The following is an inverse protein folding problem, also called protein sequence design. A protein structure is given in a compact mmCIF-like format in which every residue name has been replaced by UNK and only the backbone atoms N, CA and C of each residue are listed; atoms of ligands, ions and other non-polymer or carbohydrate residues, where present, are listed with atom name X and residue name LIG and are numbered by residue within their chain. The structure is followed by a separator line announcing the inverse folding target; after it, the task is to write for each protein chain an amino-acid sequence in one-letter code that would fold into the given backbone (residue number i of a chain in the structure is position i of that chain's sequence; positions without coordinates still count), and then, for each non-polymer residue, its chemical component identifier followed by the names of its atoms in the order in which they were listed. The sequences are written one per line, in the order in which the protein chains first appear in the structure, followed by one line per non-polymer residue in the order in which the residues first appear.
data_IF_233630845336
#
_entry.id   IF_233630845336
#
_cell.length_a   1.000
_cell.length_b   1.000
_cell.length_c   1.000
_cell.angle_alpha   90.00
_cell.angle_beta   90.00
_cell.angle_gamma   90.00
#
_symmetry.space_group_name_H-M   'P 1'
#
loop_
_entity.id
_entity.type
_entity.pdbx_description
1 polymer ?
#
# COMPACT_ATOMS: atom_id res chain seq x y z
N UNK A 1 -3.31 -8.01 16.36
CA UNK A 1 -2.52 -6.81 16.56
C UNK A 1 -2.79 -6.81 14.63
N UNK A 2 -3.07 -5.31 14.07
CA UNK A 2 -2.93 -4.84 13.02
C UNK A 2 -2.01 -4.02 13.00
N UNK A 3 -0.84 -4.67 11.92
CA UNK A 3 0.39 -4.05 11.47
C UNK A 3 0.10 -3.51 9.96
N UNK A 4 -0.44 -3.21 9.88
CA UNK A 4 -0.78 -3.04 8.25
C UNK A 4 -0.22 -1.78 8.26
N UNK A 5 -0.17 -0.46 9.21
CA UNK A 5 0.73 0.66 9.04
C UNK A 5 2.12 0.05 8.87
N UNK A 6 2.31 -0.64 9.15
CA UNK A 6 4.25 -0.76 9.43
C UNK A 6 4.39 -1.78 8.22
N UNK A 7 3.68 -3.01 8.28
CA UNK A 7 4.08 -4.22 7.02
C UNK A 7 3.45 -3.76 5.31
N UNK A 8 2.35 -2.67 5.93
CA UNK A 8 1.64 -2.69 4.64
C UNK A 8 0.55 -3.61 4.40
N UNK A 9 -0.19 -5.07 4.89
CA UNK A 9 -0.07 -5.95 4.59
C UNK A 9 -1.01 -5.94 5.79
N UNK A 10 -2.62 -5.89 5.11
CA UNK A 10 -4.21 -6.01 5.83
C UNK A 10 -4.29 -6.96 6.95
N UNK A 11 -3.32 -8.21 6.61
CA UNK A 11 -4.00 -9.51 7.80
C UNK A 11 -3.57 -9.09 9.00
N UNK A 12 -4.25 -9.65 10.25
CA UNK A 12 -3.86 -9.74 11.28
C UNK A 12 -3.15 -10.37 11.81
N UNK A 13 -1.91 -9.78 12.66
CA UNK A 13 -0.92 -10.92 13.08
C UNK A 13 -0.73 -11.04 14.20
N UNK A 14 -0.78 -12.60 14.43
CA UNK A 14 -0.77 -12.87 16.19
C UNK A 14 0.60 -12.87 16.94
N UNK A 15 0.11 -12.21 18.31
CA UNK A 15 1.18 -11.75 18.83
C UNK A 15 1.15 -12.39 20.51
N UNK A 16 1.87 -13.43 20.34
CA UNK A 16 1.67 -14.10 21.77
C UNK A 16 2.57 -13.72 23.49
N UNK A 17 2.93 -14.09 24.45
CA UNK A 17 3.59 -13.85 25.88
C UNK A 17 4.67 -14.92 24.61
N UNK A 18 6.22 -15.12 24.75
CA UNK A 18 6.94 -16.19 24.77
C UNK A 18 7.62 -16.66 23.43
N UNK A 19 8.44 -16.88 23.13
CA UNK A 19 8.74 -17.32 21.90
C UNK A 19 9.28 -16.12 20.48
N UNK A 20 8.92 -16.37 19.15
CA UNK A 20 9.32 -15.33 18.31
C UNK A 20 8.38 -14.58 17.88
N UNK A 21 7.45 -14.51 18.55
CA UNK A 21 6.14 -13.59 18.34
C UNK A 21 6.08 -12.72 19.55
N UNK A 22 6.72 -12.42 20.08
CA UNK A 22 6.19 -11.95 21.74
C UNK A 22 6.81 -10.50 21.48
N UNK A 23 7.14 -10.01 20.53
CA UNK A 23 7.21 -8.94 20.07
C UNK A 23 6.01 -7.91 19.24
N UNK A 24 5.61 -6.60 20.03
CA UNK A 24 5.17 -5.32 19.11
C UNK A 24 5.83 -4.28 18.46
N UNK A 25 5.34 -4.02 17.56
CA UNK A 25 5.68 -2.66 17.41
C UNK A 25 5.29 -1.35 17.55
N UNK A 26 5.84 -0.19 17.90
CA UNK A 26 5.33 1.13 17.90
C UNK A 26 4.81 1.59 16.28
N UNK A 27 3.30 1.83 16.91
CA UNK A 27 2.76 2.39 15.63
C UNK A 27 1.60 1.62 15.29
N UNK A 28 1.82 0.03 15.94
CA UNK A 28 0.83 -1.28 15.99
C UNK A 28 -0.81 -1.15 16.54
N UNK A 29 -1.53 -1.62 15.80
CA UNK A 29 -3.13 -1.64 16.90
C UNK A 29 -3.63 -2.48 17.23
N UNK A 30 -3.96 -2.79 18.66
CA UNK A 30 -4.46 -3.95 19.28
C UNK A 30 -5.99 -4.41 18.94
N UNK A 31 -6.47 -5.23 17.77
CA UNK A 31 -7.54 -5.49 17.59
C UNK A 31 -8.51 -6.20 18.22
N UNK A 32 -7.78 -7.23 19.28
CA UNK A 32 -8.87 -8.24 20.66
C UNK A 32 -7.90 -8.15 21.50
N UNK A 33 -8.37 -8.43 22.80
CA UNK A 33 -8.07 -8.29 24.07
C UNK A 33 -7.32 -7.67 24.69
N UNK A 34 -6.54 -7.43 25.63
CA UNK A 34 -5.84 -6.47 26.54
C UNK A 34 -4.09 -7.45 27.02
N UNK A 35 -3.57 -6.37 26.13
CA UNK A 35 -1.90 -6.95 26.16
C UNK A 35 -1.09 -5.93 27.38
N UNK A 36 -0.22 -6.66 27.76
CA UNK A 36 1.07 -5.77 28.63
C UNK A 36 2.50 -5.73 27.43
N UNK A 37 2.66 -4.53 27.56
CA UNK A 37 4.06 -4.42 26.67
C UNK A 37 5.26 -3.55 27.49
N UNK A 38 6.31 -4.66 27.55
CA UNK A 38 7.82 -3.73 27.94
C UNK A 38 8.14 -3.30 26.95
N UNK A 39 8.27 -1.51 27.03
CA UNK A 39 9.44 -1.23 26.22
C UNK A 39 10.44 -1.13 26.10
N UNK A 40 11.28 -2.00 25.26
CA UNK A 40 12.35 -2.47 25.50
C UNK A 40 13.44 -1.67 23.93
N UNK A 41 13.14 -0.73 23.29
CA UNK A 41 13.34 0.58 22.19
C UNK A 41 13.60 1.59 23.19
N UNK A 42 14.98 1.87 22.78
CA UNK A 42 15.47 3.09 23.33
C UNK A 42 15.20 4.34 22.54
N UNK A 43 14.93 5.55 22.77
CA UNK A 43 14.52 6.81 22.39
C UNK A 43 15.55 6.73 21.38
N UNK A 44 15.29 6.88 20.25
CA UNK A 44 15.72 7.07 18.65
C UNK A 44 15.83 5.54 18.38
N UNK A 45 15.88 4.35 18.73
CA UNK A 45 15.63 2.97 17.99
C UNK A 45 14.80 2.38 17.72
N UNK A 46 13.57 2.88 18.14
CA UNK A 46 12.17 2.27 17.72
C UNK A 46 12.44 2.37 15.80
N UNK A 47 11.41 1.39 15.54
CA UNK A 47 11.11 1.04 14.18
C UNK A 47 10.62 2.76 13.21
N UNK A 48 9.72 3.13 14.15
CA UNK A 48 9.15 4.70 13.99
C UNK A 48 10.35 5.52 13.52
N UNK A 49 10.84 5.79 14.62
CA UNK A 49 11.98 6.52 14.94
C UNK A 49 13.11 6.44 13.44
N UNK A 50 13.79 4.94 13.00
CA UNK A 50 14.16 4.49 11.94
C UNK A 50 13.65 5.27 10.44
N UNK A 51 12.17 4.98 10.76
CA UNK A 51 11.65 5.42 9.79
C UNK A 51 11.35 7.07 9.26
N UNK A 52 11.45 7.56 10.50
CA UNK A 52 11.22 9.32 10.51
C UNK A 52 13.13 9.49 9.80
N UNK A 53 14.23 8.97 10.49
CA UNK A 53 15.35 9.22 9.89
C UNK A 53 15.81 9.04 8.59
N UNK A 54 15.33 8.15 8.31
CA UNK A 54 15.00 7.93 6.61
C UNK A 54 14.06 8.93 5.69
N UNK A 55 13.36 9.17 6.42
CA UNK A 55 12.13 10.18 5.60
C UNK A 55 13.26 12.08 5.46
N UNK A 56 13.58 11.85 7.00
CA UNK A 56 14.69 13.15 7.14
C UNK A 56 16.19 13.29 6.41
N UNK A 57 16.35 11.99 6.36
CA UNK A 57 18.11 11.88 6.03
C UNK A 57 17.51 11.83 3.92
N UNK A 58 16.56 12.17 3.83
CA UNK A 58 16.27 11.94 2.24
C UNK A 58 15.86 13.07 1.79
N UNK A 59 17.94 13.19 1.14
CA UNK A 59 17.61 14.88 0.32
C UNK A 59 16.86 14.93 -1.34
N UNK A 60 16.18 15.78 -0.83
CA UNK A 60 15.51 16.13 -2.30
C UNK A 60 16.07 16.39 -3.36
N UNK A 61 15.62 15.47 -4.27
CA UNK A 61 16.80 15.88 -5.63
C UNK A 61 15.94 17.11 -6.10
N UNK A 62 16.67 17.68 -7.13
CA UNK A 62 16.26 19.37 -7.47
C UNK A 62 16.02 18.09 -9.44
N UNK A 63 14.85 18.89 -9.78
CA UNK A 63 14.32 18.52 -11.09
C UNK A 63 15.17 18.29 -12.26
N UNK A 64 15.29 17.40 -13.43
CA UNK A 64 16.14 18.07 -14.22
C UNK A 64 15.61 19.45 -14.90
N UNK A 65 14.67 20.03 -15.15
CA UNK A 65 14.33 21.36 -15.31
C UNK A 65 14.80 22.55 -14.58
N UNK A 66 15.05 21.95 -13.49
CA UNK A 66 15.47 23.00 -12.13
C UNK A 66 16.68 22.94 -12.44
N UNK A 67 17.62 21.85 -12.58
CA UNK A 67 19.54 22.10 -13.29
C UNK A 67 19.40 22.27 -14.50
N UNK A 68 18.45 22.23 -15.45
CA UNK A 68 18.52 22.94 -16.59
C UNK A 68 18.61 24.29 -16.78
N UNK A 69 17.97 24.92 -16.02
CA UNK A 69 17.53 26.28 -15.59
C UNK A 69 18.86 27.01 -15.12
N UNK A 70 18.62 26.04 -13.58
CA UNK A 70 19.94 26.95 -13.18
C UNK A 70 21.81 26.44 -13.69
N UNK A 71 21.75 25.99 -14.76
CA UNK A 71 22.89 25.88 -15.64
C UNK A 71 22.71 27.07 -16.75
N UNK A 72 21.37 27.27 -17.22
CA UNK A 72 21.26 27.65 -18.31
C UNK A 72 21.52 29.63 -17.72
N UNK A 73 20.79 30.03 -16.62
CA UNK A 73 21.05 31.26 -15.64
C UNK A 73 22.72 31.57 -15.39
N UNK A 74 23.34 30.28 -15.02
CA UNK A 74 24.31 30.82 -14.24
C UNK A 74 25.44 31.03 -15.83
N UNK A 75 25.28 29.95 -16.91
CA UNK A 75 25.50 30.86 -18.40
C UNK A 75 25.61 32.17 -18.69
N UNK A 76 24.41 32.49 -18.85
CA UNK A 76 24.02 33.72 -19.04
C UNK A 76 24.79 34.76 -18.52
N UNK A 77 24.27 34.45 -16.72
CA UNK A 77 25.17 35.48 -16.10
C UNK A 77 26.69 35.63 -16.84
N UNK A 78 27.75 34.47 -16.85
CA UNK A 78 28.73 34.69 -16.96
C UNK A 78 29.02 35.08 -17.98
N UNK A 79 28.28 34.91 -19.03
CA UNK A 79 28.26 35.71 -20.37
C UNK A 79 28.49 37.13 -20.47
N UNK A 80 26.91 37.77 -19.72
CA UNK A 80 26.84 39.25 -19.35
C UNK A 80 27.55 39.63 -18.64
N UNK A 81 28.08 39.37 -17.89
CA UNK A 81 29.29 39.59 -16.91
C UNK A 81 30.52 40.04 -17.79
N UNK A 82 30.75 39.16 -18.60
CA UNK A 82 31.76 39.20 -19.91
C UNK A 82 31.87 40.32 -20.52
N UNK A 83 30.89 40.34 -21.47
CA UNK A 83 29.76 41.47 -22.36
C UNK A 83 30.23 42.76 -21.55
N UNK A 84 29.64 42.85 -20.16
CA UNK A 84 29.63 44.21 -19.21
C UNK A 84 31.26 44.47 -19.52
N UNK A 85 31.91 43.61 -19.02
CA UNK A 85 33.43 44.23 -18.04
C UNK A 85 34.01 44.70 -19.74
N UNK A 86 33.71 44.23 -20.93
CA UNK A 86 34.05 44.38 -22.28
C UNK A 86 33.52 45.66 -22.80
N UNK A 87 32.63 45.70 -22.97
CA UNK A 87 31.79 46.64 -23.19
C UNK A 87 32.77 48.62 -22.80
N UNK A 88 33.30 48.46 -21.98
CA UNK A 88 33.94 49.65 -21.53
C UNK A 88 35.14 50.00 -22.05
N UNK A 89 36.02 49.45 -22.12
CA UNK A 89 37.37 49.34 -22.73
C UNK A 89 36.92 49.68 -23.72
N UNK A 90 36.37 48.85 -24.80
CA UNK A 90 35.91 48.82 -26.20
C UNK A 90 35.27 50.12 -26.35
N UNK A 91 34.19 50.83 -25.88
CA UNK A 91 33.43 52.09 -25.48
C UNK A 91 34.33 53.33 -26.07
N UNK A 92 35.32 53.12 -25.18
CA UNK A 92 36.14 54.22 -24.59
C UNK A 92 37.75 54.18 -25.91
N UNK A 93 37.60 52.65 -26.73
CA UNK A 93 38.72 52.98 -27.86
C UNK A 93 37.95 53.74 -28.88
N UNK A 94 36.30 53.86 -29.15
CA UNK A 94 36.00 53.92 -29.62
C UNK A 94 35.30 55.65 -29.72
N UNK A 95 35.96 56.27 -28.69
CA UNK A 95 35.81 57.69 -28.14
C UNK A 95 33.72 57.67 -27.63
N UNK A 96 33.25 56.73 -27.20
CA UNK A 96 32.22 56.89 -26.73
C UNK A 96 32.24 56.85 -25.15
N UNK A 97 31.33 57.75 -24.68
CA UNK A 97 31.55 58.23 -23.01
C UNK A 97 30.33 56.79 -22.60
N UNK A 98 30.62 56.48 -21.70
CA UNK A 98 29.80 54.80 -21.37
C UNK A 98 30.00 54.74 -19.93
N UNK A 99 28.90 55.73 -19.18
CA UNK A 99 29.02 55.45 -17.44
C UNK A 99 29.19 54.37 -17.57
N UNK A 100 29.65 54.29 -15.70
CA UNK A 100 29.55 53.02 -15.21
C UNK A 100 27.57 52.72 -14.48
N UNK A 101 27.49 53.81 -14.24
CA UNK A 101 25.87 53.34 -14.27
C UNK A 101 25.01 52.81 -15.57
N UNK A 102 25.62 53.41 -16.46
CA UNK A 102 24.72 52.90 -17.83
C UNK A 102 25.08 51.06 -17.70
N UNK A 103 26.62 50.76 -17.49
CA UNK A 103 27.06 49.74 -17.53
C UNK A 103 25.81 48.73 -16.55
N UNK A 104 25.97 49.18 -15.19
CA UNK A 104 25.34 48.84 -14.30
C UNK A 104 23.76 48.34 -14.59
N UNK A 105 22.78 49.62 -15.34
CA UNK A 105 21.81 49.31 -15.86
C UNK A 105 22.09 48.07 -17.01
N UNK A 106 22.61 48.14 -17.75
CA UNK A 106 22.52 47.02 -18.96
C UNK A 106 22.75 45.57 -18.42
N UNK A 107 23.46 45.64 -17.07
CA UNK A 107 23.82 44.47 -16.52
C UNK A 107 22.71 43.29 -16.00
N UNK A 108 21.80 44.72 -15.13
CA UNK A 108 20.64 44.04 -14.26
C UNK A 108 19.88 43.80 -15.66
N UNK A 109 19.34 44.74 -16.71
CA UNK A 109 18.46 44.31 -17.49
C UNK A 109 19.02 42.86 -18.21
N UNK A 110 20.02 42.35 -18.72
CA UNK A 110 20.72 41.41 -19.25
C UNK A 110 20.24 40.41 -18.17
N UNK A 111 20.35 40.22 -17.09
CA UNK A 111 19.99 39.12 -16.00
C UNK A 111 18.43 38.65 -16.30
N UNK A 112 18.53 37.61 -16.70
CA UNK A 112 16.90 36.98 -16.43
C UNK A 112 16.31 36.41 -15.32
N UNK A 113 16.31 37.88 -14.72
CA UNK A 113 15.27 37.72 -12.82
C UNK A 113 14.24 36.99 -13.25
N UNK A 114 13.01 37.29 -14.61
CA UNK A 114 11.92 37.36 -14.90
C UNK A 114 11.38 35.84 -14.95
N UNK A 115 12.99 34.78 -15.52
CA UNK A 115 12.26 33.41 -15.45
C UNK A 115 12.35 32.79 -13.89
N UNK A 116 13.01 33.56 -12.90
CA UNK A 116 12.75 33.02 -11.73
C UNK A 116 11.49 33.08 -11.00
N UNK A 117 10.75 34.59 -11.24
CA UNK A 117 9.66 34.74 -11.14
C UNK A 117 8.30 33.61 -11.62
N UNK A 118 9.01 33.83 -12.72
CA UNK A 118 7.86 32.66 -13.45
C UNK A 118 7.24 31.22 -13.04
N UNK A 119 8.47 31.03 -12.71
CA UNK A 119 8.80 29.44 -12.30
C UNK A 119 7.82 29.32 -11.13
N UNK A 120 7.94 30.16 -10.30
CA UNK A 120 7.19 30.17 -8.91
C UNK A 120 5.68 30.38 -9.44
N UNK A 121 5.45 31.38 -10.27
CA UNK A 121 3.67 31.80 -10.70
C UNK A 121 3.53 30.21 -11.56
N UNK A 122 3.99 29.91 -12.44
CA UNK A 122 3.89 28.30 -13.01
C UNK A 122 3.32 27.66 -11.83
N UNK A 123 4.37 27.36 -10.89
CA UNK A 123 3.79 26.53 -9.66
C UNK A 123 2.39 26.72 -9.20
N UNK A 124 2.54 27.88 -8.50
CA UNK A 124 1.23 28.57 -7.66
C UNK A 124 -0.13 27.99 -8.76
N UNK A 125 0.09 28.36 -9.73
CA UNK A 125 -1.27 28.19 -11.02
C UNK A 125 -0.96 26.79 -11.20
N UNK A 126 0.20 25.67 -11.18
CA UNK A 126 -0.65 24.65 -11.18
C UNK A 126 -0.84 23.73 -9.58
N UNK A 127 -0.11 24.56 -8.67
CA UNK A 127 -1.23 23.87 -7.15
C UNK A 127 -2.76 23.82 -7.46
N UNK A 128 -2.83 25.46 -7.63
CA UNK A 128 -4.72 25.63 -7.58
C UNK A 128 -5.38 24.91 -8.85
N UNK A 129 -4.63 24.60 -9.50
CA UNK A 129 -5.33 23.63 -10.31
C UNK A 129 -5.70 22.38 -9.70
N UNK A 130 -4.66 22.00 -9.32
CA UNK A 130 -4.82 20.60 -8.89
C UNK A 130 -5.70 20.18 -7.04
N UNK A 131 -5.65 21.55 -6.71
CA UNK A 131 -6.72 21.81 -5.75
C UNK A 131 -8.08 21.59 -5.89
N UNK A 132 -8.26 22.67 -7.47
CA UNK A 132 -9.61 22.46 -7.72
C UNK A 132 -10.35 20.94 -8.15
N UNK A 133 -9.24 20.02 -8.44
CA UNK A 133 -9.44 18.31 -8.90
C UNK A 133 -9.28 17.81 -7.46
N UNK A 134 -9.17 18.46 -6.23
CA UNK A 134 -9.21 18.07 -4.64
C UNK A 134 -8.33 17.08 -4.72
N UNK A 135 -6.96 17.52 -5.32
CA UNK A 135 -6.04 17.08 -4.99
C UNK A 135 -4.96 18.07 -4.32
N UNK A 136 -4.53 18.06 -3.05
CA UNK A 136 -3.53 18.79 -2.05
C UNK A 136 -2.46 18.62 -2.56
N UNK A 137 -1.18 19.72 -3.10
CA UNK A 137 0.02 19.39 -3.41
C UNK A 137 0.83 20.00 -2.22
N UNK A 138 1.98 19.19 -2.02
CA UNK A 138 2.84 20.06 -1.23
C UNK A 138 3.81 21.66 -1.81
N UNK A 139 4.36 21.11 -2.90
CA UNK A 139 4.29 22.47 -3.45
C UNK A 139 4.25 22.44 -5.22
N UNK A 140 4.54 23.67 -5.56
CA UNK A 140 4.30 23.81 -7.52
C UNK A 140 5.23 22.97 -8.23
N UNK A 141 6.55 22.72 -7.45
CA UNK A 141 7.68 21.28 -7.58
C UNK A 141 6.96 19.78 -7.76
N UNK A 142 6.07 19.53 -7.15
CA UNK A 142 5.67 18.38 -7.11
C UNK A 142 4.59 18.36 -8.00
N UNK A 143 3.48 19.23 -8.57
CA UNK A 143 3.20 19.48 -9.59
C UNK A 143 3.54 19.58 -11.19
N UNK A 144 4.36 19.65 -11.26
CA UNK A 144 5.77 19.97 -12.29
C UNK A 144 6.06 18.57 -12.49
N UNK A 145 7.18 18.05 -11.39
CA UNK A 145 7.84 16.97 -11.52
C UNK A 145 6.15 15.34 -12.13
N UNK A 146 5.64 15.70 -11.26
CA UNK A 146 4.12 14.44 -11.24
C UNK A 146 3.27 14.53 -12.82
N UNK A 147 3.91 15.69 -13.87
CA UNK A 147 3.79 15.18 -15.14
C UNK A 147 4.78 14.94 -16.20
N UNK A 148 5.96 14.35 -15.48
CA UNK A 148 7.36 14.28 -15.96
C UNK A 148 7.21 13.19 -15.67
N UNK A 149 6.73 12.17 -15.13
CA UNK A 149 6.99 10.99 -14.63
C UNK A 149 7.53 9.76 -15.28
N UNK A 150 8.39 8.65 -15.36
CA UNK A 150 8.63 7.78 -16.46
C UNK A 150 8.28 6.69 -15.46
N UNK A 151 8.47 6.28 -14.20
CA UNK A 151 7.87 5.40 -13.39
C UNK A 151 7.17 5.23 -12.75
N UNK A 152 5.66 4.61 -12.23
CA UNK A 152 5.21 5.12 -11.03
C UNK A 152 5.06 3.87 -10.18
N UNK A 153 5.58 3.67 -9.01
CA UNK A 153 5.79 2.43 -8.07
C UNK A 153 4.47 2.68 -7.24
N UNK A 154 3.99 1.57 -7.39
CA UNK A 154 2.33 1.18 -6.57
C UNK A 154 2.71 0.17 -5.48
N UNK A 155 1.99 0.90 -4.22
CA UNK A 155 1.92 -0.05 -3.32
C UNK A 155 0.33 -0.95 -3.28
N UNK A 156 0.47 -2.45 -3.22
CA UNK A 156 -0.91 -3.03 -3.85
C UNK A 156 -1.78 -2.48 -2.55
N UNK A 157 -2.20 -2.79 -1.36
CA UNK A 157 -2.43 -2.43 -0.18
C UNK A 157 -3.17 -1.09 0.02
N UNK A 158 -4.53 -0.94 0.11
CA UNK A 158 -5.02 0.55 0.29
C UNK A 158 -4.71 1.25 -1.69
N UNK A 159 -3.63 0.66 -2.11
CA UNK A 159 -3.78 1.89 -3.18
C UNK A 159 -4.30 1.20 -4.78
N UNK A 160 -3.73 -0.60 -4.88
CA UNK A 160 -4.08 -1.11 -5.95
C UNK A 160 -5.79 -1.67 -5.48
N UNK A 161 -5.51 -1.99 -4.56
CA UNK A 161 -6.85 -2.93 -3.80
C UNK A 161 -7.43 -1.74 -2.88
N UNK A 162 -8.32 -2.45 -2.24
CA UNK A 162 -9.24 -1.40 -1.30
C UNK A 162 -8.67 -1.18 0.33
N UNK A 163 -7.96 -2.85 0.72
CA UNK A 163 -6.86 -2.45 1.60
C UNK A 163 -7.54 -3.53 2.22
N UNK A 164 -8.65 -4.05 2.94
CA UNK A 164 -9.10 -5.58 3.60
C UNK A 164 -8.93 -6.44 2.58
N UNK A 165 -9.00 -7.86 3.01
CA UNK A 165 -9.62 -9.01 2.33
C UNK A 165 -10.81 -9.00 2.61
N UNK A 166 -11.25 -9.41 1.55
CA UNK A 166 -13.31 -9.73 1.43
C UNK A 166 -13.58 -11.11 0.91
N UNK A 167 -14.46 -11.94 1.97
CA UNK A 167 -15.00 -13.15 1.22
C UNK A 167 -15.72 -12.72 0.22
N UNK A 168 -15.17 -13.29 -0.77
CA UNK A 168 -15.89 -13.52 -2.24
C UNK A 168 -17.21 -14.92 -2.61
N UNK A 169 -16.74 -16.12 -1.70
CA UNK A 169 -17.15 -17.28 -2.26
C UNK A 169 -17.05 -17.99 -1.39
N UNK A 170 -18.19 -19.02 -1.15
CA UNK A 170 -18.21 -19.95 0.22
C UNK A 170 -18.16 -21.21 -1.15
N UNK A 171 -17.37 -22.13 -0.56
CA UNK A 171 -16.89 -23.33 -1.58
C UNK A 171 -17.83 -24.43 -0.88
N UNK A 172 -19.14 -25.01 -0.96
CA UNK A 172 -19.36 -26.36 -0.57
C UNK A 172 -18.77 -27.62 -0.93
N UNK A 173 -18.08 -28.22 0.16
CA UNK A 173 -17.77 -29.92 -0.20
C UNK A 173 -19.14 -30.89 -0.29
N UNK A 174 -18.93 -32.14 -0.95
CA UNK A 174 -20.01 -32.74 -1.64
C UNK A 174 -20.33 -33.16 -0.34
N UNK A 175 -21.72 -33.32 -0.30
CA UNK A 175 -23.08 -33.29 0.15
C UNK A 175 -23.40 -32.57 1.70
N UNK A 176 -22.70 -31.29 1.21
CA UNK A 176 -23.17 -30.05 1.85
C UNK A 176 -24.14 -29.13 1.28
N UNK A 177 -25.26 -28.72 1.65
CA UNK A 177 -26.24 -28.23 1.27
C UNK A 177 -25.51 -26.62 1.25
N UNK A 178 -25.61 -25.62 -0.21
CA UNK A 178 -25.00 -24.17 0.06
C UNK A 178 -25.01 -23.54 1.14
N UNK A 179 -27.13 -23.55 1.62
CA UNK A 179 -27.43 -22.42 2.20
C UNK A 179 -26.83 -22.93 3.44
N UNK A 180 -27.20 -24.15 4.41
CA UNK A 180 -26.27 -24.38 5.25
C UNK A 180 -25.08 -24.05 5.83
N UNK A 181 -23.71 -24.34 4.24
CA UNK A 181 -22.64 -23.83 4.55
C UNK A 181 -22.54 -22.16 4.36
N UNK A 182 -23.19 -21.44 4.07
CA UNK A 182 -23.37 -19.93 4.59
C UNK A 182 -23.52 -19.92 5.90
N UNK A 183 -24.71 -20.45 6.13
CA UNK A 183 -25.57 -20.08 7.51
C UNK A 183 -24.29 -20.63 8.50
N UNK A 184 -23.21 -21.39 8.13
CA UNK A 184 -22.39 -22.09 9.33
C UNK A 184 -21.35 -21.20 9.01
N UNK A 185 -21.20 -20.78 7.87
CA UNK A 185 -19.64 -19.67 8.02
C UNK A 185 -20.37 -18.57 8.61
N UNK A 186 -21.56 -18.17 8.81
CA UNK A 186 -21.70 -16.73 8.93
C UNK A 186 -22.44 -16.80 10.69
N UNK A 187 -22.61 -17.88 11.29
CA UNK A 187 -22.45 -18.12 12.35
C UNK A 187 -21.27 -18.02 13.14
N UNK A 188 -20.17 -19.09 12.79
CA UNK A 188 -18.90 -18.41 12.98
C UNK A 188 -18.10 -16.99 13.05
N UNK A 189 -18.75 -16.63 12.42
CA UNK A 189 -18.55 -14.56 12.46
C UNK A 189 -19.19 -13.82 13.02
N UNK A 190 -19.87 -13.99 14.03
CA UNK A 190 -20.97 -13.55 14.39
C UNK A 190 -20.29 -12.52 15.53
N UNK A 191 -19.47 -13.26 16.27
CA UNK A 191 -18.42 -12.16 16.93
C UNK A 191 -17.13 -11.65 16.44
N UNK A 192 -17.08 -11.83 15.04
CA UNK A 192 -15.56 -11.45 14.59
C UNK A 192 -15.92 -10.03 14.54
N UNK A 193 -15.07 -9.57 15.23
CA UNK A 193 -14.79 -7.86 14.57
C UNK A 193 -14.25 -7.43 13.84
N UNK A 194 -13.14 -8.50 12.86
CA UNK A 194 -12.33 -7.82 11.71
C UNK A 194 -12.96 -7.24 10.71
N UNK A 195 -11.99 -7.04 9.80
CA UNK A 195 -12.90 -6.53 8.39
C UNK A 195 -13.40 -8.31 7.59
N UNK A 196 -12.10 -8.77 7.53
CA UNK A 196 -12.66 -9.94 6.95
C UNK A 196 -14.15 -11.29 7.66
N UNK A 197 -14.35 -10.99 8.71
CA UNK A 197 -15.82 -11.66 9.60
C UNK A 197 -16.33 -10.70 9.13
N UNK A 198 -16.67 -9.17 9.28
CA UNK A 198 -17.76 -8.05 8.53
C UNK A 198 -17.89 -8.93 7.47
N UNK A 199 -17.26 -8.83 6.42
CA UNK A 199 -17.49 -9.47 5.40
C UNK A 199 -18.05 -10.43 4.68
N UNK A 200 -18.02 -11.66 5.72
CA UNK A 200 -18.79 -12.69 5.64
C UNK A 200 -20.12 -12.69 5.90
N UNK A 201 -20.26 -12.30 6.64
CA UNK A 201 -21.76 -11.66 7.19
C UNK A 201 -22.29 -11.06 6.05
N UNK A 202 -21.96 -10.07 5.95
CA UNK A 202 -22.44 -9.45 4.03
C UNK A 202 -22.17 -10.10 2.84
N UNK A 203 -21.28 -10.65 2.66
CA UNK A 203 -21.36 -11.94 1.52
C UNK A 203 -22.39 -12.76 1.91
N UNK A 204 -22.68 -13.06 2.70
CA UNK A 204 -23.72 -14.47 3.42
C UNK A 204 -24.91 -13.67 3.37
N UNK A 205 -25.08 -12.26 3.87
CA UNK A 205 -26.71 -11.32 3.40
C UNK A 205 -26.61 -11.77 2.35
N UNK A 206 -25.79 -11.18 1.42
CA UNK A 206 -26.27 -10.70 -0.44
C UNK A 206 -26.67 -12.33 -0.82
N UNK A 207 -26.90 -13.30 -0.45
CA UNK A 207 -27.08 -14.63 -0.86
C UNK A 207 -28.61 -15.03 -0.35
N UNK A 208 -29.09 -13.82 0.72
CA UNK A 208 -30.06 -14.08 1.11
C UNK A 208 -30.45 -14.85 2.25
N UNK A 209 -29.03 -15.18 3.16
CA UNK A 209 -28.98 -15.83 4.00
C UNK A 209 -29.59 -15.42 5.07
N UNK A 210 -29.83 -15.42 6.29
CA UNK A 210 -30.17 -14.46 7.24
C UNK A 210 -30.33 -15.40 8.75
N UNK A 211 -29.34 -14.91 10.10
CA UNK A 211 -29.02 -15.85 11.34
C UNK A 211 -30.21 -14.77 12.20
N UNK A 212 -30.89 -15.68 12.83
CA UNK A 212 -31.91 -15.19 14.02
C UNK A 212 -31.59 -14.85 15.10
N UNK A 213 -31.54 -14.37 16.13
CA UNK A 213 -31.00 -13.92 17.33
C UNK A 213 -31.18 -15.14 18.38
N UNK A 214 -32.46 -15.75 18.00
CA UNK A 214 -32.48 -16.63 18.54
C UNK A 214 -31.75 -18.26 18.29
N UNK A 215 -30.67 -18.13 17.61
CA UNK A 215 -29.97 -18.92 17.22
C UNK A 215 -28.39 -19.04 17.88
N UNK A 216 -28.48 -17.51 18.31
CA UNK A 216 -27.07 -16.87 18.73
C UNK A 216 -27.10 -16.74 20.53
N UNK A 217 -28.85 -16.65 20.40
CA UNK A 217 -29.05 -16.60 22.19
C UNK A 217 -28.11 -17.93 22.57
N UNK A 218 -27.31 -17.76 24.06
CA UNK A 218 -26.67 -18.62 24.67
C UNK A 218 -25.49 -19.46 24.16
N UNK A 219 -25.37 -18.92 22.72
CA UNK A 219 -24.19 -19.27 22.56
C UNK A 219 -22.84 -19.28 23.08
N UNK A 220 -22.10 -19.82 23.17
CA UNK A 220 -20.20 -19.20 23.60
C UNK A 220 -19.70 -19.13 22.74
N UNK A 221 -19.12 -17.90 22.06
CA UNK A 221 -18.39 -17.14 21.18
C UNK A 221 -16.40 -17.70 21.83
N UNK A 222 -15.84 -17.99 20.58
CA UNK A 222 -14.65 -18.47 20.10
C UNK A 222 -14.03 -17.45 19.63
N UNK A 223 -13.20 -16.43 19.80
CA UNK A 223 -12.49 -15.79 19.76
C UNK A 223 -11.30 -16.68 18.80
N UNK A 224 -10.68 -15.80 18.02
CA UNK A 224 -9.37 -16.47 17.48
C UNK A 224 -8.25 -16.17 18.48
N UNK A 225 -7.16 -17.24 18.30
CA UNK A 225 -6.00 -17.19 19.20
C UNK A 225 -5.21 -17.61 17.78
N UNK A 226 -3.86 -17.42 18.77
CA UNK A 226 -2.68 -17.62 18.17
C UNK A 226 -2.51 -19.15 17.61
N UNK A 227 -2.91 -19.78 19.17
CA UNK A 227 -2.54 -21.12 19.59
C UNK A 227 -3.23 -22.23 18.67
N UNK A 228 -4.79 -21.46 18.73
CA UNK A 228 -5.96 -22.17 18.06
C UNK A 228 -6.25 -22.42 16.28
N UNK A 229 -5.37 -21.08 16.40
CA UNK A 229 -5.60 -20.38 14.83
C UNK A 229 -6.79 -21.12 14.13
N UNK A 230 -8.05 -20.56 14.95
CA UNK A 230 -9.38 -20.79 14.54
C UNK A 230 -10.15 -20.03 15.59
N UNK A 231 -11.29 -19.52 14.66
CA UNK A 231 -12.39 -19.36 15.67
C UNK A 231 -13.99 -20.10 15.40
N UNK A 232 -15.04 -19.39 16.30
CA UNK A 232 -16.24 -19.98 15.86
C UNK A 232 -17.36 -19.63 17.06
N UNK A 233 -18.13 -20.96 17.09
CA UNK A 233 -19.30 -21.06 18.20
C UNK A 233 -20.00 -22.26 18.48
N UNK A 234 -19.78 -22.51 19.93
CA UNK A 234 -20.70 -23.33 20.54
C UNK A 234 -21.84 -22.92 20.52
N UNK A 235 -23.32 -23.64 20.00
CA UNK A 235 -24.61 -23.12 19.81
C UNK A 235 -25.61 -23.50 20.97
N UNK A 236 -26.11 -22.90 21.40
CA UNK A 236 -27.04 -23.80 22.64
C UNK A 236 -27.48 -25.11 22.45
N UNK A 237 -27.39 -25.11 20.94
CA UNK A 237 -28.41 -26.64 20.62
C UNK A 237 -27.12 -27.95 20.27
N UNK A 238 -26.38 -27.59 20.75
CA UNK A 238 -25.11 -28.45 20.93
C UNK A 238 -24.48 -28.60 19.69
N UNK A 239 -24.62 -27.71 18.91
CA UNK A 239 -23.52 -27.64 17.56
C UNK A 239 -21.97 -26.76 17.54
N UNK A 240 -21.09 -27.38 17.48
CA UNK A 240 -19.75 -26.98 17.35
C UNK A 240 -19.57 -26.41 16.01
N UNK A 241 -19.18 -25.05 15.56
CA UNK A 241 -18.59 -24.34 14.75
C UNK A 241 -17.72 -23.86 15.30
N UNK A 242 -16.60 -24.25 13.69
CA UNK A 242 -15.45 -23.48 13.58
C UNK A 242 -14.79 -23.24 12.59
N UNK A 243 -13.93 -22.00 12.34
CA UNK A 243 -13.45 -21.29 11.16
C UNK A 243 -11.88 -21.21 11.24
N UNK A 244 -11.03 -21.29 10.15
CA UNK A 244 -9.71 -20.76 10.71
C UNK A 244 -8.87 -21.67 9.51
N UNK A 245 -7.70 -21.54 9.83
CA UNK A 245 -6.38 -21.90 9.03
C UNK A 245 -6.62 -23.01 8.43
N UNK A 246 -6.43 -23.96 7.42
CA UNK A 246 -6.28 -24.90 6.58
C UNK A 246 -5.91 -26.07 7.80
N UNK A 247 -4.70 -26.17 8.24
CA UNK A 247 -4.04 -26.57 9.04
C UNK A 247 -4.66 -26.93 11.04
N UNK A 248 -5.32 -25.97 11.00
CA UNK A 248 -5.71 -25.77 12.42
C UNK A 248 -7.35 -26.25 12.34
N UNK A 249 -8.56 -26.52 11.21
CA UNK A 249 -9.57 -27.44 11.37
C UNK A 249 -8.99 -28.73 10.76
N UNK A 250 -8.15 -29.20 10.28
CA UNK A 250 -7.34 -30.31 10.02
C UNK A 250 -7.31 -31.22 11.40
N UNK A 251 -6.43 -30.49 12.01
CA UNK A 251 -6.16 -30.85 13.15
C UNK A 251 -7.54 -31.36 14.45
N UNK A 252 -7.85 -30.17 13.94
CA UNK A 252 -9.32 -30.75 15.19
C UNK A 252 -10.26 -31.84 14.35
N UNK A 253 -10.46 -32.23 13.25
CA UNK A 253 -11.22 -32.87 12.56
C UNK A 253 -10.79 -34.18 12.67
N UNK A 254 -9.00 -34.58 12.64
CA UNK A 254 -8.53 -35.92 12.71
C UNK A 254 -8.12 -36.42 14.22
N UNK A 255 -8.47 -35.17 14.95
CA UNK A 255 -7.98 -35.66 16.27
C UNK A 255 -9.66 -36.09 17.03
N UNK A 256 -11.14 -35.67 16.33
CA UNK A 256 -12.25 -36.45 16.56
C UNK A 256 -12.30 -37.60 15.60
N UNK A 257 -11.22 -38.22 15.57
CA UNK A 257 -11.27 -39.54 14.02
C UNK A 257 -11.91 -39.56 12.94
N UNK A 258 -12.22 -38.08 12.66
CA UNK A 258 -12.67 -38.04 11.04
C UNK A 258 -11.76 -37.92 9.77
N UNK A 259 -11.78 -38.39 8.78
CA UNK A 259 -10.64 -38.67 7.42
C UNK A 259 -10.93 -37.07 7.31
N UNK A 260 -10.19 -36.30 6.58
CA UNK A 260 -10.06 -35.28 6.32
C UNK A 260 -10.47 -35.43 4.23
N UNK A 261 -10.69 -34.72 4.23
CA UNK A 261 -11.71 -35.14 2.35
C UNK A 261 -10.12 -34.25 1.41
N UNK A 262 -10.11 -35.13 0.43
CA UNK A 262 -9.10 -34.60 -0.57
C UNK A 262 -9.84 -33.53 -1.21
N UNK A 263 -10.88 -33.73 -1.26
CA UNK A 263 -11.58 -32.12 -1.97
C UNK A 263 -11.35 -31.16 -1.60
N UNK A 264 -11.09 -30.92 -0.19
CA UNK A 264 -10.99 -29.63 0.66
C UNK A 264 -9.49 -29.42 0.02
N UNK A 265 -8.69 -29.78 0.26
CA UNK A 265 -7.61 -29.66 0.17
C UNK A 265 -7.06 -29.42 -1.14
N UNK A 266 -7.51 -30.04 -2.56
CA UNK A 266 -7.63 -29.30 -3.71
C UNK A 266 -7.97 -28.09 -3.88
N UNK A 267 -9.23 -27.36 -2.79
CA UNK A 267 -10.49 -26.21 -3.06
C UNK A 267 -8.98 -25.45 -2.23
N UNK A 268 -8.56 -25.71 -0.92
CA UNK A 268 -7.74 -24.74 -0.71
C UNK A 268 -6.13 -24.40 -1.59
N UNK A 269 -5.56 -25.45 -1.81
CA UNK A 269 -4.74 -25.56 -3.05
C UNK A 269 -5.03 -24.68 -4.12
N UNK A 270 -5.96 -24.77 -4.98
CA UNK A 270 -6.75 -23.71 -6.22
C UNK A 270 -7.35 -22.11 -5.57
N UNK A 271 -7.59 -22.17 -4.33
CA UNK A 271 -7.94 -20.80 -4.02
C UNK A 271 -6.51 -19.62 -3.57
N UNK A 272 -5.82 -20.98 -3.16
CA UNK A 272 -4.10 -20.01 -2.82
C UNK A 272 -3.47 -20.12 -3.76
N UNK A 273 -3.19 -20.87 -4.85
CA UNK A 273 -2.59 -20.83 -6.55
C UNK A 273 -3.71 -19.17 -7.02
N UNK A 274 -4.71 -19.22 -6.76
CA UNK A 274 -5.16 -18.03 -7.08
C UNK A 274 -5.30 -16.80 -6.33
N UNK A 275 -4.19 -16.78 -5.31
CA UNK A 275 -4.08 -15.75 -5.01
C UNK A 275 -4.85 -15.38 -3.58
N UNK A 276 -5.86 -15.96 -3.30
CA UNK A 276 -6.67 -16.02 -1.89
C UNK A 276 -6.43 -16.82 -1.32
N UNK A 277 -6.96 -16.19 0.18
CA UNK A 277 -6.90 -16.81 1.31
C UNK A 277 -8.03 -17.38 1.92
N UNK A 278 -7.68 -19.04 2.08
CA UNK A 278 -9.13 -19.98 2.36
C UNK A 278 -9.33 -20.02 4.16
N UNK A 279 -9.84 -19.74 4.07
CA UNK A 279 -10.92 -20.15 5.59
C UNK A 279 -11.54 -21.43 5.51
N UNK A 280 -11.03 -22.89 6.34
CA UNK A 280 -11.93 -23.76 6.49
C UNK A 280 -12.59 -23.68 7.32
N UNK A 281 -13.98 -24.32 6.93
CA UNK A 281 -15.43 -24.30 8.10
C UNK A 281 -15.49 -25.56 8.61
N UNK A 282 -15.65 -25.87 9.86
CA UNK A 282 -16.50 -27.17 9.53
C UNK A 282 -17.46 -27.13 11.27
N UNK A 283 -18.25 -27.92 11.14
CA UNK A 283 -19.51 -28.12 11.80
C UNK A 283 -19.63 -29.35 12.76
N UNK A 284 -19.21 -29.52 14.04
CA UNK A 284 -19.30 -30.86 15.12
C UNK A 284 -18.05 -32.34 14.17
N UNK A 285 -16.87 -31.22 14.15
CA UNK A 285 -15.37 -31.94 13.64
C UNK A 285 -15.80 -32.43 12.54
N UNK A 286 -16.92 -32.19 11.52
CA UNK A 286 -17.09 -32.24 9.62
C UNK A 286 -16.55 -31.43 9.66
N UNK A 287 -15.96 -31.43 7.82
CA UNK A 287 -15.61 -30.43 7.39
C UNK A 287 -16.63 -29.90 6.46
N UNK A 288 -17.43 -28.41 6.55
CA UNK A 288 -18.50 -28.15 5.57
C UNK A 288 -18.58 -27.50 4.26
N UNK A 289 -17.60 -26.88 4.19
CA UNK A 289 -16.69 -26.55 3.36
C UNK A 289 -15.43 -25.29 3.39
N UNK A 290 -15.29 -24.39 2.23
CA UNK A 290 -14.43 -23.35 2.39
C UNK A 290 -14.91 -21.77 2.18
N UNK A 291 -14.14 -21.12 2.99
CA UNK A 291 -14.16 -19.54 2.82
C UNK A 291 -13.35 -19.17 1.96
N UNK A 292 -13.58 -18.37 0.63
CA UNK A 292 -12.49 -17.49 0.27
C UNK A 292 -12.29 -16.06 -0.13
N UNK A 293 -11.35 -15.64 0.92
CA UNK A 293 -11.20 -14.63 0.78
C UNK A 293 -10.20 -14.01 -0.03
N UNK A 294 -10.53 -12.87 -0.54
CA UNK A 294 -9.48 -12.19 -1.81
C UNK A 294 -9.29 -10.73 -1.46
N UNK A 295 -8.16 -10.19 -2.04
CA UNK A 295 -7.97 -8.51 -1.77
C UNK A 295 -9.05 -7.94 -3.56
N UNK A 296 -9.82 -6.84 -2.75
CA UNK A 296 -10.45 -6.46 -3.77
C UNK A 296 -10.10 -5.27 -4.44
N UNK A 297 -9.72 -5.42 -5.97
CA UNK A 297 -8.72 -4.59 -6.95
C UNK A 297 -10.40 -3.42 -6.85
N UNK A 298 -9.76 -2.28 -6.59
CA UNK A 298 -10.61 -1.28 -6.57
C UNK A 298 -10.77 -0.95 -8.20
N UNK A 299 -12.22 -0.58 -8.19
CA UNK A 299 -12.96 -0.91 -10.32
C UNK A 299 -12.21 0.00 -10.52
N UNK A 300 -12.29 -0.01 -11.89
CA UNK A 300 -11.76 1.05 -12.88
C UNK A 300 -10.23 0.78 -12.69
N UNK A 301 -9.59 0.64 -11.62
CA UNK A 301 -7.96 0.67 -11.73
C UNK A 301 -7.31 0.60 -13.60
N UNK A 302 -7.60 -0.67 -13.97
CA UNK A 302 -7.14 -0.84 -15.02
C UNK A 302 -7.20 0.30 -16.16
N UNK A 303 -7.82 0.67 -16.28
CA UNK A 303 -8.65 1.62 -17.38
C UNK A 303 -7.50 3.10 -17.12
N UNK A 304 -7.38 3.11 -15.98
CA UNK A 304 -6.40 4.13 -14.69
C UNK A 304 -5.01 3.80 -15.57
N UNK A 305 -4.31 2.31 -15.58
CA UNK A 305 -3.17 2.04 -15.85
C UNK A 305 -3.11 1.92 -17.25
N UNK A 306 -3.76 1.65 -18.01
CA UNK A 306 -3.62 1.53 -19.94
C UNK A 306 -3.95 3.66 -19.86
N UNK A 307 -4.08 4.33 -18.97
CA UNK A 307 -4.17 5.65 -19.41
C UNK A 307 -2.83 6.31 -19.21
N UNK A 308 -2.10 5.98 -18.32
CA UNK A 308 -0.95 6.19 -17.46
C UNK A 308 0.15 5.58 -19.01
N UNK A 309 -0.10 4.27 -19.40
CA UNK A 309 1.09 3.66 -20.31
C UNK A 309 0.59 4.20 -21.23
N UNK A 310 -0.45 4.66 -21.81
CA UNK A 310 -0.42 5.95 -22.92
C UNK A 310 0.38 7.10 -22.68
N UNK A 311 0.62 7.98 -21.64
CA UNK A 311 1.09 8.92 -21.73
C UNK A 311 2.66 8.25 -21.59
N UNK A 312 2.88 7.05 -21.55
CA UNK A 312 4.55 6.55 -21.60
C UNK A 312 5.10 5.93 -20.09
N UNK A 313 4.24 6.21 -19.39
CA UNK A 313 4.22 6.07 -17.37
C UNK A 313 4.70 4.22 -17.51
N UNK A 314 5.85 3.97 -16.90
CA UNK A 314 5.61 2.17 -16.65
C UNK A 314 5.07 2.37 -15.16
N UNK A 315 3.94 1.14 -15.14
CA UNK A 315 3.73 1.03 -13.46
C UNK A 315 3.92 -0.24 -12.97
N UNK A 316 4.59 0.12 -11.92
CA UNK A 316 5.35 -1.05 -11.07
C UNK A 316 4.48 -1.24 -10.04
N UNK A 317 4.08 -2.37 -9.67
CA UNK A 317 3.43 -2.78 -8.17
C UNK A 317 4.15 -3.47 -7.26
N UNK A 318 4.47 -2.69 -6.07
CA UNK A 318 4.83 -3.56 -4.80
C UNK A 318 4.56 -4.02 -3.92
N UNK A 319 5.01 -5.23 -3.28
CA UNK A 319 4.25 -5.90 -2.35
C UNK A 319 5.35 -6.71 -1.44
N UNK A 320 5.04 -7.00 -0.35
CA UNK A 320 5.15 -8.08 0.36
C UNK A 320 4.87 -9.59 0.19
N UNK A 321 3.75 -9.95 -0.71
CA UNK A 321 3.14 -10.72 -1.16
C UNK A 321 4.08 -12.09 -1.56
N UNK A 322 3.80 -13.10 -1.66
CA UNK A 322 4.34 -14.28 -2.06
C UNK A 322 4.42 -13.63 -4.05
N UNK A 323 5.21 -14.38 -4.76
CA UNK A 323 5.46 -14.16 -6.29
C UNK A 323 4.14 -14.50 -7.47
N UNK A 324 3.44 -15.17 -6.71
CA UNK A 324 2.14 -16.07 -7.51
C UNK A 324 1.28 -15.13 -6.87
N UNK A 325 1.09 -14.77 -5.78
CA UNK A 325 -0.22 -13.89 -5.31
C UNK A 325 0.24 -12.72 -6.00
N UNK A 326 1.51 -12.23 -6.02
CA UNK A 326 2.05 -10.72 -6.52
C UNK A 326 1.59 -10.77 -7.78
N UNK A 327 1.98 -11.74 -9.17
CA UNK A 327 1.49 -12.23 -9.96
C UNK A 327 0.14 -12.12 -10.51
N UNK A 328 -0.95 -12.78 -9.95
CA UNK A 328 -1.70 -12.85 -9.93
C UNK A 328 -2.77 -11.71 -9.84
N UNK A 329 -2.64 -10.82 -8.70
CA UNK A 329 -3.08 -9.05 -8.55
C UNK A 329 -2.41 -8.13 -9.56
N UNK A 330 -1.06 -8.52 -9.78
CA UNK A 330 -0.28 -7.45 -11.73
C UNK A 330 -1.20 -7.69 -12.54
N UNK A 331 -1.43 -8.94 -13.26
CA UNK A 331 -2.11 -9.48 -13.76
C UNK A 331 -3.50 -8.76 -13.92
N UNK A 332 -4.32 -9.24 -12.97
CA UNK A 332 -5.88 -8.54 -12.72
C UNK A 332 -5.74 -6.89 -12.66
N UNK A 333 -5.20 -6.14 -12.39
CA UNK A 333 -5.25 -4.77 -11.83
C UNK A 333 -4.34 -4.24 -13.45
N UNK A 334 -3.46 -5.02 -14.39
CA UNK A 334 -2.86 -4.74 -15.40
C UNK A 334 -2.05 -3.50 -15.52
N UNK A 335 -1.13 -4.23 -14.26
CA UNK A 335 0.27 -3.28 -14.28
C UNK A 335 1.27 -3.69 -15.19
N UNK A 336 2.06 -3.04 -15.30
CA UNK A 336 3.25 -3.67 -16.32
C UNK A 336 4.51 -4.26 -16.05
N UNK A 337 4.88 -4.21 -14.43
CA UNK A 337 6.22 -4.73 -13.52
C UNK A 337 5.28 -5.12 -12.36
N UNK A 338 5.84 -6.00 -11.53
CA UNK A 338 5.53 -6.16 -10.15
C UNK A 338 6.86 -6.58 -9.83
N UNK A 339 6.77 -6.32 -8.32
CA UNK A 339 7.87 -6.68 -6.91
C UNK A 339 7.04 -7.28 -5.86
N UNK A 340 7.75 -8.88 -5.72
CA UNK A 340 7.31 -9.42 -4.76
C UNK A 340 7.69 -9.47 -3.46
N UNK A 341 7.42 -9.93 -2.58
CA UNK A 341 8.73 -10.49 -1.22
C UNK A 341 9.33 -9.24 -0.83
N UNK A 342 8.98 -7.93 -0.87
CA UNK A 342 9.52 -6.51 -0.68
C UNK A 342 9.22 -6.01 0.19
N UNK A 343 10.53 -6.03 1.06
CA UNK A 343 10.68 -4.89 2.54
C UNK A 343 10.83 -3.34 2.04
N UNK A 344 10.38 -2.31 3.26
CA UNK A 344 10.72 -1.09 3.10
C UNK A 344 11.90 -0.32 1.88
N UNK A 345 13.01 -1.28 2.29
CA UNK A 345 13.95 -0.81 1.78
C UNK A 345 14.86 -1.36 0.22
N UNK A 346 13.90 -2.12 0.16
CA UNK A 346 13.95 -2.85 -1.32
C UNK A 346 13.10 -1.85 -2.42
N UNK A 347 11.96 -1.21 -1.57
CA UNK A 347 11.29 0.26 -2.33
C UNK A 347 12.21 1.06 -2.64
N UNK A 348 13.31 1.50 -1.48
CA UNK A 348 14.28 2.38 -1.57
C UNK A 348 14.84 2.35 -2.87
N UNK A 349 15.60 1.50 -2.66
CA UNK A 349 16.58 0.62 -3.64
C UNK A 349 16.27 0.50 -5.01
N UNK A 350 15.09 0.02 -5.23
CA UNK A 350 14.40 0.21 -6.81
C UNK A 350 14.13 1.49 -7.36
N UNK A 351 13.64 3.02 -6.27
CA UNK A 351 13.94 3.84 -6.76
C UNK A 351 15.00 4.06 -7.23
N UNK A 352 16.33 4.50 -6.26
CA UNK A 352 17.25 4.75 -6.30
C UNK A 352 18.43 4.36 -7.74
N UNK A 353 17.68 3.08 -7.90
CA UNK A 353 18.13 1.89 -9.31
C UNK A 353 17.55 2.81 -10.68
N UNK A 354 16.59 3.17 -11.02
CA UNK A 354 15.75 4.10 -11.80
C UNK A 354 15.54 5.34 -11.77
N UNK A 355 15.96 5.87 -11.03
CA UNK A 355 16.67 7.26 -11.07
C UNK A 355 18.28 7.38 -11.16
N UNK A 356 19.21 6.60 -11.03
CA UNK A 356 20.15 6.19 -11.42
C UNK A 356 20.43 6.28 -12.84
N UNK A 357 19.44 5.51 -13.94
CA UNK A 357 19.16 5.13 -14.99
C UNK A 357 18.56 6.67 -15.92
N UNK A 358 18.68 7.55 -14.95
CA UNK A 358 17.96 9.05 -15.64
C UNK A 358 16.62 9.53 -15.32
N UNK A 359 15.65 7.93 -14.55
CA UNK A 359 14.31 8.04 -15.17
C UNK A 359 14.06 8.99 -13.75
N UNK A 360 12.41 9.90 -13.99
CA UNK A 360 11.70 10.33 -12.85
C UNK A 360 11.11 9.18 -12.43
N UNK A 361 11.15 9.20 -11.11
CA UNK A 361 10.13 7.92 -10.17
C UNK A 361 9.45 8.94 -9.24
N UNK A 362 8.08 8.55 -9.40
CA UNK A 362 7.00 8.68 -8.36
C UNK A 362 6.60 7.42 -7.56
N UNK A 363 6.22 7.50 -6.42
CA UNK A 363 6.05 6.70 -5.61
C UNK A 363 4.37 6.15 -5.34
N UNK A 364 3.17 5.87 -4.96
CA UNK A 364 1.90 6.07 -4.25
C UNK A 364 1.61 5.17 -3.45
N UNK A 365 1.47 5.03 -2.22
CA UNK A 365 1.40 4.01 -0.86
C UNK A 365 0.54 4.84 0.16
N UNK A 366 -0.31 4.21 0.90
CA UNK A 366 -1.16 4.63 2.01
C UNK A 366 -0.33 4.66 3.53
N UNK A 367 0.62 3.60 3.21
CA UNK A 367 1.06 2.92 4.95
C UNK A 367 2.28 3.98 5.37
N UNK A 368 2.96 3.64 6.55
CA UNK A 368 3.78 4.15 7.34
C UNK A 368 5.59 3.78 6.91
N UNK A 369 5.23 1.95 6.39
CA UNK A 369 6.43 1.55 5.84
C UNK A 369 6.76 2.44 3.84
N UNK A 370 5.62 3.24 3.67
CA UNK A 370 6.16 3.71 2.22
C UNK A 370 6.55 4.80 2.87
N UNK A 371 6.91 5.71 3.43
CA UNK A 371 7.43 6.78 4.00
C UNK A 371 8.80 7.31 3.44
N UNK A 372 9.35 6.26 4.11
CA UNK A 372 11.19 6.21 3.52
C UNK A 372 11.08 6.22 1.90
N UNK A 373 10.10 5.59 1.43
CA UNK A 373 9.98 5.92 -0.06
C UNK A 373 9.23 6.99 -0.82
N UNK A 374 8.49 7.29 -0.05
CA UNK A 374 7.67 8.85 -0.48
C UNK A 374 8.72 10.06 -0.35
#
# INVERSE_FOLDING_TARGET
IDESAITGESAPVIREAGGDKSSVTGGTKVLSDRIRVKVTAQPGESFLDKMIALVEGASRQKTPNEIALTILLAGFTLVFVIVCATLKPFADYVGANLTIAALISLFVCLIPTTIGGLLSAIGIAGMDRALQANVITKSGRAVETAGDIDTLLLDKTGTITIGNRKATRFHPIAGTDPAQLIRTCMLSSVSDETPEGKSILELGRSQNVTINDMEIAGARMIKFTAETKCSGADLADGRRIRKGAFEAIRRIVEQAGHPFDTEVERTVKKISENGGTPLVVCENEKVTGVIELQDIIKPGIRERFDRLRRMGVKTVMVTGDNPLTAKYIAEKAGVDDFIAEAKPEDKMEYIKREQQSGKLVAMMGDGTNDAPAL
#
